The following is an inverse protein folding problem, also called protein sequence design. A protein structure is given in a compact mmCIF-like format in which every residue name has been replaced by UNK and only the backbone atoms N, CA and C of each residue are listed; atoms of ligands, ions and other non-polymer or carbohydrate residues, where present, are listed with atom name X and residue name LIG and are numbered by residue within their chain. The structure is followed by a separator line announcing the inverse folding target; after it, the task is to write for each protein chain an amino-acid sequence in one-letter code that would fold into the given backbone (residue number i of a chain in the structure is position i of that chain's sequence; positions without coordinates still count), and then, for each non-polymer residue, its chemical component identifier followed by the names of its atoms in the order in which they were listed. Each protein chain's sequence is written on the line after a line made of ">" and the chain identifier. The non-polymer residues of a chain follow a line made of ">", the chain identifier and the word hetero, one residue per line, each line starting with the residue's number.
data_IF_947956825964
#
_entry.id   IF_947956825964
#
_cell.length_a   1.000
_cell.length_b   1.000
_cell.length_c   1.000
_cell.angle_alpha   90.00
_cell.angle_beta   90.00
_cell.angle_gamma   90.00
#
_symmetry.space_group_name_H-M   'P 1'
#
loop_
_entity.id
_entity.type
_entity.pdbx_description
1 polymer ?
#
# COMPACT_ATOMS: atom_id res chain seq x y z
N UNK A 1 -3.99 33.13 10.87
CA UNK A 1 -4.09 32.70 9.50
C UNK A 1 -3.25 31.19 10.14
N UNK A 2 -4.35 30.19 10.26
CA UNK A 2 -3.54 29.10 10.39
C UNK A 2 -2.47 28.48 9.00
N UNK A 3 -1.21 28.06 9.30
CA UNK A 3 -0.38 27.82 7.78
C UNK A 3 -0.79 26.96 7.28
N UNK A 4 -0.83 27.36 5.84
CA UNK A 4 -1.25 25.79 4.82
C UNK A 4 -0.16 24.62 5.09
N UNK A 5 -0.97 23.50 4.92
CA UNK A 5 -0.25 22.35 5.31
C UNK A 5 1.16 22.32 4.22
N UNK A 6 2.24 21.74 4.35
CA UNK A 6 3.13 21.83 3.23
C UNK A 6 2.75 20.26 2.53
N UNK A 7 3.04 20.23 1.25
CA UNK A 7 3.12 19.10 0.37
C UNK A 7 3.88 18.16 0.89
N UNK A 8 5.10 18.13 1.84
CA UNK A 8 5.66 17.33 2.35
C UNK A 8 4.13 16.38 3.70
N UNK A 9 3.84 17.66 3.93
CA UNK A 9 3.50 16.95 5.36
C UNK A 9 1.94 16.28 4.91
N UNK A 10 1.18 16.83 3.88
CA UNK A 10 0.35 15.82 3.34
C UNK A 10 0.64 14.59 2.49
N UNK A 11 1.76 14.19 1.56
CA UNK A 11 2.21 12.94 1.39
C UNK A 11 2.61 12.01 2.62
N UNK A 12 3.19 12.51 3.62
CA UNK A 12 3.41 12.32 5.07
C UNK A 12 2.42 11.57 5.66
N UNK A 13 1.05 12.02 5.79
CA UNK A 13 -0.35 11.48 6.37
C UNK A 13 -1.03 10.81 4.99
N UNK A 14 -0.88 11.18 4.00
CA UNK A 14 -1.32 9.81 2.58
C UNK A 14 -0.82 8.88 2.97
N UNK A 15 0.59 8.44 3.10
CA UNK A 15 1.32 7.24 3.10
C UNK A 15 0.95 5.97 4.17
N UNK A 16 1.01 6.99 5.54
CA UNK A 16 0.44 6.70 7.16
C UNK A 16 -0.78 6.21 6.47
N UNK A 17 -1.85 6.64 6.19
CA UNK A 17 -3.42 6.38 6.84
C UNK A 17 -3.58 5.19 4.68
N UNK A 18 -3.12 5.40 4.00
CA UNK A 18 -2.83 4.38 3.42
C UNK A 18 -1.90 2.99 3.67
N UNK A 19 -0.77 3.31 4.23
CA UNK A 19 -0.06 2.18 4.99
C UNK A 19 -0.92 1.26 6.11
N UNK A 20 -1.89 1.98 6.48
CA UNK A 20 -2.99 1.26 7.96
C UNK A 20 -3.72 0.50 7.11
N UNK A 21 -4.14 1.17 5.76
CA UNK A 21 -5.25 0.68 5.31
C UNK A 21 -5.28 -0.89 4.21
N UNK A 22 -3.55 -0.87 3.70
CA UNK A 22 -3.45 -2.21 3.21
C UNK A 22 -3.25 -3.27 4.24
N UNK A 23 -2.80 -2.68 5.53
CA UNK A 23 -2.74 -3.68 6.53
C UNK A 23 -3.92 -4.56 6.76
N UNK A 24 -4.99 -3.37 7.14
CA UNK A 24 -6.55 -3.53 7.73
C UNK A 24 -7.46 -4.25 6.67
N UNK A 25 -7.30 -4.62 5.44
CA UNK A 25 -8.20 -4.44 4.20
C UNK A 25 -8.39 -5.76 4.44
N UNK A 26 -7.71 -7.19 4.70
CA UNK A 26 -7.49 -8.12 4.65
C UNK A 26 -7.66 -8.66 6.13
N UNK A 27 -7.60 -7.83 7.30
CA UNK A 27 -7.54 -8.48 8.41
C UNK A 27 -8.42 -9.07 9.16
N UNK A 28 -8.88 -10.36 9.56
CA UNK A 28 -9.75 -10.91 10.10
C UNK A 28 -10.93 -9.86 11.97
N UNK A 29 -11.59 -10.63 12.13
CA UNK A 29 -12.02 -9.91 13.13
C UNK A 29 -11.50 -9.58 14.67
N UNK A 30 -10.38 -10.66 14.89
CA UNK A 30 -9.28 -10.10 15.51
C UNK A 30 -8.38 -9.47 14.99
N UNK A 31 -8.02 -9.02 13.97
CA UNK A 31 -7.27 -8.02 13.37
C UNK A 31 -5.71 -8.73 12.75
N UNK A 32 -5.81 -10.13 12.65
CA UNK A 32 -4.98 -10.58 12.33
C UNK A 32 -4.97 -10.43 10.71
N UNK A 33 -3.77 -10.50 9.80
CA UNK A 33 -3.39 -10.66 8.51
C UNK A 33 -2.63 -11.47 8.00
N UNK A 34 -2.96 -11.68 6.94
CA UNK A 34 -1.86 -12.99 6.48
C UNK A 34 -0.79 -12.34 5.44
N UNK A 35 0.72 -12.45 5.78
CA UNK A 35 1.73 -11.75 4.39
C UNK A 35 1.40 -12.09 3.15
N UNK A 36 1.40 -11.35 2.01
CA UNK A 36 1.31 -11.44 0.77
C UNK A 36 2.45 -12.42 0.25
N UNK A 37 3.52 -12.38 0.61
CA UNK A 37 4.67 -13.45 -0.09
C UNK A 37 5.22 -14.69 0.62
N UNK A 38 4.44 -14.93 2.32
CA UNK A 38 5.19 -15.96 2.90
C UNK A 38 4.23 -16.63 3.45
N UNK A 39 2.78 -16.32 3.32
CA UNK A 39 1.45 -16.72 4.44
C UNK A 39 1.67 -16.54 5.65
N UNK A 40 2.52 -15.86 6.53
CA UNK A 40 2.95 -15.79 7.92
C UNK A 40 1.83 -14.73 8.11
N UNK A 41 0.66 -15.39 9.51
CA UNK A 41 -0.17 -14.41 10.08
C UNK A 41 0.49 -13.89 11.13
N UNK A 42 -0.21 -12.52 11.23
CA UNK A 42 0.05 -11.54 12.57
C UNK A 42 -1.04 -10.53 12.88
N UNK A 43 -0.53 -9.89 13.81
CA UNK A 43 -1.79 -9.03 14.25
C UNK A 43 -1.25 -7.55 12.85
N UNK A 44 -2.07 -7.00 12.69
CA UNK A 44 -1.93 -6.05 11.31
C UNK A 44 -1.24 -5.24 11.95
N UNK A 45 -0.77 -3.94 13.12
CA UNK A 45 -0.08 -3.55 13.78
C UNK A 45 1.51 -4.07 13.28
N UNK A 46 1.97 -5.29 13.51
CA UNK A 46 3.24 -5.71 13.52
C UNK A 46 3.45 -6.42 12.00
N UNK A 47 2.71 -6.11 11.32
CA UNK A 47 2.43 -6.09 9.36
C UNK A 47 3.06 -4.89 9.26
N UNK A 48 3.68 -4.71 7.68
CA UNK A 48 4.35 -3.67 6.84
C UNK A 48 2.98 -3.63 5.46
N UNK A 49 3.21 -2.50 5.08
CA UNK A 49 2.86 -2.32 3.68
C UNK A 49 4.07 -2.45 2.92
N UNK A 50 3.96 -3.76 2.00
CA UNK A 50 4.61 -4.14 1.28
C UNK A 50 4.41 -3.57 -0.45
N UNK A 51 5.67 -2.82 -1.16
CA UNK A 51 5.44 -2.63 -2.12
C UNK A 51 5.87 -3.16 -3.07
N UNK A 52 5.08 -3.68 -3.89
CA UNK A 52 5.55 -4.34 -5.59
C UNK A 52 6.71 -3.31 -6.45
N UNK A 53 6.20 -2.53 -7.03
CA UNK A 53 7.04 -1.58 -7.84
C UNK A 53 6.90 -0.31 -6.68
N UNK A 54 8.33 0.35 -6.42
CA UNK A 54 8.93 1.36 -5.37
C UNK A 54 8.00 2.64 -5.14
N UNK A 55 7.94 3.16 -3.79
CA UNK A 55 7.47 4.19 -3.83
C UNK A 55 7.94 5.45 -4.23
N UNK A 56 9.16 5.31 -4.72
CA UNK A 56 9.52 6.76 -5.71
C UNK A 56 8.42 6.62 -6.78
N UNK A 57 8.09 5.67 -7.55
CA UNK A 57 7.05 5.68 -8.77
C UNK A 57 5.50 6.74 -8.19
N UNK A 58 5.53 7.81 -8.39
CA UNK A 58 3.79 8.39 -7.93
C UNK A 58 3.02 7.54 -8.58
N UNK A 59 3.04 6.89 -9.78
CA UNK A 59 1.81 6.19 -10.82
C UNK A 59 1.59 4.57 -9.57
N UNK A 60 2.46 4.43 -9.03
CA UNK A 60 1.65 2.90 -8.47
C UNK A 60 1.95 3.10 -6.62
N UNK A 61 2.34 4.28 -6.15
CA UNK A 61 2.81 4.39 -5.10
C UNK A 61 1.51 4.21 -3.78
N UNK A 62 0.59 4.62 -4.40
CA UNK A 62 -1.12 4.61 -3.40
C UNK A 62 -1.87 3.69 -4.35
N UNK A 63 -1.73 2.76 -5.02
CA UNK A 63 -2.16 1.93 -5.86
C UNK A 63 -2.26 0.84 -5.02
N UNK A 64 -3.66 -0.01 -4.80
CA UNK A 64 -4.03 -0.87 -4.10
C UNK A 64 -3.91 -2.63 -4.07
N UNK A 65 -3.49 -2.36 -5.76
CA UNK A 65 -2.90 -3.26 -6.65
C UNK A 65 -1.30 -3.68 -6.16
N UNK A 66 -0.60 -2.38 -6.24
CA UNK A 66 1.10 -2.42 -5.74
C UNK A 66 1.33 -2.42 -4.86
N UNK A 67 -0.17 -2.76 -3.88
CA UNK A 67 0.60 -2.64 -2.21
C UNK A 67 -0.10 -3.26 -1.71
N UNK A 68 0.89 -4.43 -0.71
CA UNK A 68 0.10 -5.75 -0.14
C UNK A 68 0.44 -5.73 1.08
N UNK A 69 -0.09 -6.69 2.05
CA UNK A 69 0.38 -6.24 3.49
C UNK A 69 1.80 -7.69 3.35
N UNK A 70 2.79 -7.38 4.39
CA UNK A 70 3.74 -7.77 4.49
C UNK A 70 4.36 -8.52 5.86
N UNK A 71 5.26 -8.95 6.18
CA UNK A 71 5.67 -9.34 7.55
C UNK A 71 7.01 -8.51 7.31
N UNK A 72 7.89 -7.99 8.39
CA UNK A 72 9.03 -7.43 8.06
C UNK A 72 10.26 -8.21 7.31
N UNK A 73 10.31 -9.59 7.78
CA UNK A 73 10.98 -10.33 7.10
C UNK A 73 10.62 -10.34 5.84
N UNK A 74 10.13 -10.69 5.27
CA UNK A 74 10.03 -10.81 3.38
C UNK A 74 10.30 -9.33 3.06
N UNK A 75 9.27 -7.71 3.53
CA UNK A 75 9.32 -6.89 3.18
C UNK A 75 10.94 -5.88 3.32
N UNK A 76 11.25 -6.07 4.33
CA UNK A 76 12.67 -5.03 4.88
C UNK A 76 13.67 -6.35 4.84
N UNK A 77 13.70 -7.26 4.90
CA UNK A 77 15.34 -8.43 4.98
C UNK A 77 15.65 -8.99 3.95
N UNK A 78 14.32 -9.31 3.03
CA UNK A 78 14.06 -10.19 1.67
C UNK A 78 14.05 -9.07 0.67
N UNK A 79 13.87 -8.13 0.54
CA UNK A 79 13.22 -6.76 -0.10
C UNK A 79 11.76 -7.06 -0.44
N UNK A 80 11.00 -7.33 -0.26
CA UNK A 80 9.66 -7.43 -0.74
C UNK A 80 9.63 -8.78 -1.29
N UNK A 81 10.17 -9.81 -1.38
CA UNK A 81 10.30 -10.95 -1.81
C UNK A 81 9.97 -11.16 -3.42
N UNK A 82 9.98 -10.37 -4.53
CA UNK A 82 9.29 -9.68 -5.57
C UNK A 82 9.36 -10.23 -6.79
N UNK A 83 9.56 -11.69 -6.62
CA UNK A 83 9.59 -12.72 -7.86
C UNK A 83 7.86 -13.46 -7.01
N UNK A 84 7.87 -13.45 -6.08
CA UNK A 84 7.11 -14.63 -5.11
C UNK A 84 5.49 -13.14 -5.08
N UNK A 85 6.14 -12.14 -4.75
CA UNK A 85 4.56 -11.17 -5.17
C UNK A 85 4.10 -10.91 -6.25
N UNK A 86 4.92 -10.70 -7.45
CA UNK A 86 4.82 -10.91 -8.89
C UNK A 86 3.94 -11.98 -8.97
N UNK A 87 4.21 -13.29 -8.96
CA UNK A 87 3.31 -14.71 -9.44
C UNK A 87 2.14 -14.66 -8.49
N UNK A 88 1.94 -14.01 -7.42
CA UNK A 88 0.89 -13.64 -6.12
C UNK A 88 -0.29 -12.58 -7.15
N UNK A 89 0.61 -11.54 -7.42
CA UNK A 89 -0.36 -10.53 -8.44
C UNK A 89 -0.85 -10.95 -9.13
N UNK A 90 -0.32 -11.55 -10.37
CA UNK A 90 -0.53 -12.60 -11.57
C UNK A 90 -1.89 -13.61 -11.53
N UNK A 91 -1.56 -14.13 -10.35
CA UNK A 91 -2.43 -14.63 -9.63
C UNK A 91 -4.50 -14.23 -8.99
N UNK A 92 -4.30 -13.23 -8.82
CA UNK A 92 -4.82 -13.01 -7.94
C UNK A 92 -5.75 -12.02 -8.59
N UNK A 93 -4.90 -11.11 -9.64
CA UNK A 93 -5.47 -9.71 -10.35
C UNK A 93 -5.73 -10.33 -11.63
N UNK A 94 -5.20 -11.89 -12.50
CA UNK A 94 -5.06 -12.00 -13.83
C UNK A 94 -3.85 -11.57 -14.42
N UNK A 95 -3.04 -12.42 -15.22
CA UNK A 95 -2.06 -12.60 -15.94
C UNK A 95 -1.60 -11.50 -16.42
N UNK A 96 -0.06 -10.86 -16.35
CA UNK A 96 0.42 -9.67 -16.66
C UNK A 96 0.04 -8.37 -16.06
N UNK A 97 -0.63 -8.80 -14.80
CA UNK A 97 -0.61 -7.68 -13.82
C UNK A 97 0.67 -7.24 -13.29
N UNK A 98 1.78 -7.82 -13.09
CA UNK A 98 3.11 -7.55 -12.66
C UNK A 98 3.79 -6.80 -13.59
N UNK A 99 3.45 -6.89 -15.17
CA UNK A 99 4.14 -6.45 -16.33
C UNK A 99 3.20 -4.82 -16.25
N UNK A 100 2.02 -4.95 -16.35
CA UNK A 100 1.22 -3.17 -15.92
C UNK A 100 1.56 -2.45 -14.95
N UNK A 101 1.88 -3.21 -13.73
CA UNK A 101 2.39 -2.30 -12.48
C UNK A 101 3.89 -1.70 -12.92
N UNK A 102 4.29 -2.41 -13.55
CA UNK A 102 6.04 -2.08 -13.81
C UNK A 102 5.51 -0.88 -15.01
N UNK A 103 4.81 -1.10 -15.87
CA UNK A 103 4.76 -0.14 -17.21
C UNK A 103 3.85 1.47 -16.22
N UNK A 104 3.15 1.23 -15.24
CA UNK A 104 2.60 2.05 -14.96
C UNK A 104 3.41 2.86 -14.06
N UNK A 105 4.38 2.09 -13.57
CA UNK A 105 5.74 2.96 -12.36
C UNK A 105 6.67 3.60 -13.47
N UNK A 106 7.07 3.21 -14.32
CA UNK A 106 7.57 4.17 -15.44
C UNK A 106 6.76 5.60 -15.94
N UNK A 107 5.75 5.66 -15.79
CA UNK A 107 4.78 6.74 -16.38
C UNK A 107 5.34 8.20 -15.37
N UNK A 108 4.92 8.65 -15.87
CA UNK A 108 5.20 9.84 -14.98
C UNK A 108 3.50 10.79 -14.48
N UNK A 109 3.26 10.33 -13.37
CA UNK A 109 2.41 10.43 -12.45
C UNK A 109 2.50 12.19 -11.80
N UNK A 110 1.60 12.94 -12.29
CA UNK A 110 1.66 14.08 -10.97
C UNK A 110 -0.07 13.95 -10.19
N UNK A 111 0.35 13.97 -8.82
CA UNK A 111 -0.90 14.80 -7.90
C UNK A 111 -1.06 15.66 -7.61
N UNK A 112 -2.06 16.78 -8.02
CA UNK A 112 -2.02 17.94 -7.50
C UNK A 112 -2.55 17.75 -5.60
N UNK A 113 -2.25 18.73 -4.78
CA UNK A 113 -2.12 18.59 -3.57
C UNK A 113 -3.76 18.57 -2.89
N UNK A 114 -4.89 18.86 -3.70
CA UNK A 114 -6.47 18.48 -3.56
C UNK A 114 -6.55 16.64 -4.04
N UNK A 115 -5.38 16.41 -5.12
CA UNK A 115 -5.66 14.77 -5.01
C UNK A 115 -5.13 14.00 -3.80
N UNK A 116 -3.98 14.39 -3.32
CA UNK A 116 -3.67 13.90 -2.00
C UNK A 116 -4.59 14.15 -1.07
N UNK A 117 -5.36 14.95 -0.76
CA UNK A 117 -6.33 15.85 0.31
C UNK A 117 -7.22 14.91 -0.40
N UNK A 118 -7.94 14.20 -1.07
CA UNK A 118 -9.15 13.45 -1.95
C UNK A 118 -8.73 11.67 -1.08
N UNK A 119 -7.26 11.96 -1.72
CA UNK A 119 -6.91 10.21 -1.32
C UNK A 119 -7.03 10.38 0.26
N UNK A 120 -6.03 11.54 1.11
CA UNK A 120 -6.24 11.16 2.84
C UNK A 120 -7.94 10.92 3.02
N UNK A 121 -8.96 11.34 2.30
CA UNK A 121 -10.39 11.40 2.94
C UNK A 121 -10.84 10.00 2.74
N UNK A 122 -10.85 9.55 1.53
CA UNK A 122 -10.87 8.40 1.24
C UNK A 122 -10.46 7.34 1.87
N UNK A 123 -9.07 6.84 2.41
CA UNK A 123 -8.46 6.20 3.18
C UNK A 123 -8.92 6.38 4.38
N UNK A 124 -8.94 7.73 4.99
CA UNK A 124 -9.02 8.01 6.36
C UNK A 124 -11.00 6.97 6.31
N UNK A 125 -11.81 7.37 5.39
CA UNK A 125 -13.08 6.80 5.86
C UNK A 125 -12.82 5.24 6.08
N UNK A 126 -12.06 4.46 5.13
CA UNK A 126 -12.09 3.14 4.71
C UNK A 126 -11.59 2.40 6.38
N UNK A 127 -10.37 3.18 6.50
CA UNK A 127 -10.13 2.83 7.89
C UNK A 127 -10.74 2.79 9.01
N UNK A 128 -11.13 3.93 9.55
CA UNK A 128 -12.35 3.87 9.94
C UNK A 128 -13.79 2.99 9.86
N UNK A 129 -14.44 2.37 8.49
CA UNK A 129 -15.19 1.13 8.70
C UNK A 129 -14.31 -0.42 9.15
N UNK A 130 -12.97 -0.34 9.04
CA UNK A 130 -12.28 -1.32 9.53
C UNK A 130 -12.19 -1.56 10.77
N UNK A 131 -11.61 -0.50 11.56
CA UNK A 131 -11.93 -0.72 12.97
C UNK A 131 -13.09 -0.34 13.74
N UNK A 132 -14.33 -0.17 13.70
CA UNK A 132 -15.65 -0.57 14.05
C UNK A 132 -15.73 -1.71 14.32
#
# INVERSE_FOLDING_TARGET
>A
MSKKVSRKNLVKRLDNIFSQYIRLRNANALGIAECYTCGKQDHWKRLQNGHFQSRKHYGTRWDETNCQVQCAACNVFRYGEQYKFGLRLDKDYGQGTAEDLHAKAIQITKYSNNDIQGLITKYTALVKKKIK
#
